data_IF_651336783055
#
_entry.id   IF_651336783055
#
_cell.length_a   1.000
_cell.length_b   1.000
_cell.length_c   1.000
_cell.angle_alpha   90.00
_cell.angle_beta   90.00
_cell.angle_gamma   90.00
#
_symmetry.space_group_name_H-M   'P 1'
#
loop_
_entity.id
_entity.type
_entity.pdbx_description
1 polymer ?
#
# COMPACT_ATOMS: atom_id res chain seq x y z
N UNK A 1 2.13 14.61 -11.24
CA UNK A 1 0.96 13.63 -10.98
C UNK A 1 0.69 12.43 -11.94
N UNK A 2 1.40 13.24 -13.31
CA UNK A 2 1.24 12.57 -14.40
C UNK A 2 1.36 10.93 -14.03
N UNK A 3 1.99 10.48 -13.54
CA UNK A 3 2.60 8.82 -13.12
C UNK A 3 1.37 8.36 -12.58
N UNK A 4 0.80 9.37 -11.46
CA UNK A 4 -1.21 8.83 -10.67
C UNK A 4 -2.01 8.93 -11.61
N UNK A 5 -1.70 9.56 -12.51
CA UNK A 5 -3.08 9.64 -13.66
C UNK A 5 -2.85 8.69 -14.83
N UNK A 6 -1.67 7.79 -15.09
CA UNK A 6 -1.31 7.39 -16.24
C UNK A 6 -1.42 5.54 -15.48
N UNK A 7 -2.07 5.37 -13.96
CA UNK A 7 -2.15 4.35 -13.22
C UNK A 7 -3.60 4.30 -13.25
N UNK A 8 -4.44 5.47 -12.95
CA UNK A 8 -5.78 5.63 -13.06
C UNK A 8 -6.41 5.57 -14.48
N UNK A 9 -5.98 5.65 -15.64
CA UNK A 9 -6.22 4.94 -16.62
C UNK A 9 -6.20 3.30 -17.30
N UNK A 10 -5.15 3.30 -16.88
CA UNK A 10 -4.75 1.54 -16.44
C UNK A 10 -6.09 0.99 -15.65
N UNK A 11 -6.02 1.46 -14.40
CA UNK A 11 -7.56 1.21 -13.93
C UNK A 11 -8.66 1.11 -14.37
N UNK A 12 -8.79 2.27 -15.45
CA UNK A 12 -10.36 2.16 -15.78
C UNK A 12 -10.25 1.20 -16.99
N UNK A 13 -9.39 0.77 -17.64
CA UNK A 13 -9.40 0.14 -18.52
C UNK A 13 -10.73 -0.75 -19.03
N UNK A 14 -11.66 -0.87 -19.94
CA UNK A 14 -12.35 -2.09 -20.01
C UNK A 14 -11.27 -3.70 -20.08
N UNK A 15 -9.98 -3.62 -20.63
CA UNK A 15 -9.43 -4.81 -20.79
C UNK A 15 -8.89 -4.52 -19.37
N UNK A 16 -8.65 -5.76 -18.27
CA UNK A 16 -8.57 -5.95 -16.89
C UNK A 16 -7.39 -6.27 -17.21
N UNK A 17 -5.97 -5.85 -16.62
CA UNK A 17 -4.76 -6.51 -16.65
C UNK A 17 -4.33 -6.61 -14.52
N UNK A 18 -3.75 -7.37 -14.36
CA UNK A 18 -3.50 -7.13 -12.90
C UNK A 18 -2.41 -6.38 -12.50
N UNK A 19 -2.60 -5.89 -11.75
CA UNK A 19 -1.51 -4.87 -11.46
C UNK A 19 -1.17 -5.16 -9.71
N UNK A 20 0.21 -5.08 -10.14
CA UNK A 20 0.63 -5.06 -8.54
C UNK A 20 1.79 -4.31 -8.31
N UNK A 21 1.70 -3.43 -7.38
CA UNK A 21 2.29 -2.32 -6.61
C UNK A 21 3.54 -2.70 -5.24
N UNK A 22 5.00 -2.69 -5.57
CA UNK A 22 6.08 -2.53 -4.89
C UNK A 22 6.23 -1.61 -4.03
N UNK A 23 6.25 -0.99 -2.47
CA UNK A 23 6.98 0.10 -2.13
C UNK A 23 6.47 1.04 -2.39
N UNK A 24 7.55 1.86 -2.83
CA UNK A 24 6.23 3.26 -4.05
C UNK A 24 5.23 2.96 -4.76
N UNK A 25 5.48 1.87 -5.67
CA UNK A 25 4.77 1.48 -6.41
C UNK A 25 2.87 0.93 -5.73
N UNK A 26 3.33 0.70 -4.63
CA UNK A 26 2.05 0.46 -3.56
C UNK A 26 1.48 1.88 -3.10
N UNK A 27 2.18 2.94 -2.82
CA UNK A 27 1.80 4.36 -2.32
C UNK A 27 1.42 5.08 -3.88
N UNK A 28 1.70 4.67 -5.01
CA UNK A 28 1.15 5.43 -6.06
C UNK A 28 -0.10 4.76 -6.14
N UNK A 29 0.12 3.65 -6.38
CA UNK A 29 -1.85 2.67 -6.58
C UNK A 29 -2.39 3.30 -5.66
N UNK A 30 -2.16 3.19 -4.40
CA UNK A 30 -3.14 4.14 -3.36
C UNK A 30 -3.82 4.98 -3.79
N UNK A 31 -2.46 6.28 -4.31
CA UNK A 31 -2.61 7.76 -4.54
C UNK A 31 -4.23 7.60 -5.52
N UNK A 32 -3.74 6.44 -6.44
CA UNK A 32 -4.34 6.42 -8.16
C UNK A 32 -5.81 6.12 -7.70
N UNK A 33 -5.99 5.37 -6.33
CA UNK A 33 -7.41 4.90 -6.52
C UNK A 33 -8.33 6.03 -5.19
N UNK A 34 -7.35 7.05 -4.85
CA UNK A 34 -7.66 8.57 -4.02
C UNK A 34 -7.16 8.32 -2.42
N UNK A 35 -6.62 7.29 -2.34
CA UNK A 35 -5.80 7.17 -0.77
C UNK A 35 -5.17 8.37 -0.59
N UNK A 36 -4.93 8.89 0.51
CA UNK A 36 -4.02 9.91 1.26
C UNK A 36 -2.93 8.98 1.77
N UNK A 37 -1.26 9.63 1.51
CA UNK A 37 -0.14 8.76 1.93
C UNK A 37 0.33 10.17 3.16
N UNK A 38 0.81 9.91 3.90
CA UNK A 38 1.18 10.46 5.02
C UNK A 38 3.19 9.90 5.08
N UNK A 39 3.85 11.21 5.76
CA UNK A 39 5.57 11.18 5.93
C UNK A 39 5.49 10.15 7.48
N UNK A 40 5.63 9.49 7.86
CA UNK A 40 6.09 8.64 9.04
C UNK A 40 7.40 9.38 9.90
N UNK A 41 7.17 9.40 10.85
CA UNK A 41 8.45 9.83 11.71
C UNK A 41 9.35 9.34 11.72
N UNK A 42 9.68 8.04 11.30
CA UNK A 42 11.04 7.34 11.41
C UNK A 42 10.87 6.58 10.35
N UNK A 43 9.81 6.10 10.21
CA UNK A 43 9.70 5.07 8.71
C UNK A 43 9.75 4.09 9.14
N UNK A 44 9.60 2.83 8.39
CA UNK A 44 10.04 1.66 8.11
C UNK A 44 11.33 1.00 7.45
N UNK A 45 12.07 0.62 8.26
CA UNK A 45 13.56 0.52 7.22
C UNK A 45 14.33 -0.92 8.43
N UNK A 46 14.58 -2.13 7.97
CA UNK A 46 15.04 -2.80 7.99
C UNK A 46 14.61 -4.47 7.27
N UNK A 47 15.03 -5.77 8.02
CA UNK A 47 14.34 -6.70 7.50
C UNK A 47 13.89 -7.69 8.47
N UNK A 48 13.41 -7.05 9.12
CA UNK A 48 12.55 -7.76 10.90
C UNK A 48 11.36 -7.44 10.86
N UNK A 49 10.47 -6.76 9.76
CA UNK A 49 8.76 -6.02 10.19
C UNK A 49 8.16 -6.83 9.82
N UNK A 50 7.11 -7.24 11.10
CA UNK A 50 6.39 -8.20 10.79
C UNK A 50 5.79 -7.90 10.63
N UNK A 51 4.40 -8.50 9.11
CA UNK A 51 3.63 -8.17 9.09
C UNK A 51 2.40 -8.97 8.26
N UNK A 52 1.35 -8.66 9.12
CA UNK A 52 0.09 -9.80 9.24
C UNK A 52 -1.00 -9.80 8.44
N UNK A 53 -0.78 -10.79 7.55
CA UNK A 53 -2.42 -10.97 6.56
C UNK A 53 -3.31 -11.36 7.12
N UNK A 54 -4.38 -10.21 6.24
CA UNK A 54 -5.93 -10.44 6.95
C UNK A 54 -6.44 -11.62 6.95
N UNK A 55 -6.31 -12.18 5.50
CA UNK A 55 -7.64 -13.34 5.17
C UNK A 55 -7.03 -14.65 6.26
N UNK A 56 -5.57 -14.67 5.93
CA UNK A 56 -5.11 -16.05 6.36
C UNK A 56 -4.31 -16.05 8.16
N UNK A 57 -4.46 -14.40 8.74
CA UNK A 57 -3.85 -14.37 10.24
C UNK A 57 -2.48 -14.59 10.44
N UNK A 58 -1.52 -15.35 9.08
CA UNK A 58 -0.56 -15.53 8.82
C UNK A 58 0.22 -13.99 9.31
N UNK A 59 1.44 -14.16 9.83
CA UNK A 59 2.36 -13.25 9.94
C UNK A 59 3.52 -13.35 9.32
N UNK A 60 4.28 -12.53 8.46
CA UNK A 60 5.45 -12.46 7.98
C UNK A 60 6.48 -11.77 8.12
N UNK A 61 7.87 -12.50 8.50
CA UNK A 61 8.81 -11.48 8.54
C UNK A 61 9.15 -10.48 7.15
N UNK A 62 9.16 -8.91 7.15
CA UNK A 62 9.59 -8.47 5.85
C UNK A 62 10.75 -7.77 5.92
N UNK A 63 11.05 -7.35 4.79
CA UNK A 63 12.06 -6.48 4.44
C UNK A 63 11.46 -5.22 3.64
N UNK A 64 11.75 -4.18 4.52
CA UNK A 64 10.97 -2.76 4.55
C UNK A 64 12.37 -1.56 4.21
N UNK A 65 11.62 -0.80 3.59
CA UNK A 65 13.19 0.75 3.17
C UNK A 65 11.86 1.85 3.21
N UNK A 66 10.68 2.13 3.67
CA UNK A 66 9.86 3.41 3.37
C UNK A 66 10.43 4.11 4.89
N UNK A 67 9.57 5.84 3.92
CA UNK A 67 9.55 6.46 5.26
C UNK A 67 8.44 7.18 4.75
N UNK A 68 7.34 6.94 4.33
CA UNK A 68 5.59 7.53 4.14
C UNK A 68 4.66 6.31 3.84
N UNK A 69 3.58 5.95 4.12
CA UNK A 69 2.45 4.94 4.43
C UNK A 69 1.66 5.85 3.88
N UNK A 70 0.49 4.72 3.47
CA UNK A 70 -0.75 4.67 3.21
C UNK A 70 -1.64 5.37 4.15
N UNK A 71 -2.76 5.97 4.05
CA UNK A 71 -3.60 5.77 5.35
C UNK A 71 -4.86 4.94 4.83
N UNK A 72 -4.85 4.10 5.29
CA UNK A 72 -5.74 3.16 5.19
C UNK A 72 -7.31 3.61 5.84
N UNK A 73 -7.25 5.01 6.42
CA UNK A 73 -8.57 4.99 7.18
C UNK A 73 -9.24 6.29 5.92
N UNK A 74 -8.71 6.23 4.33
CA UNK A 74 -9.10 6.74 3.51
C UNK A 74 -9.27 5.45 2.20
N UNK A 75 -9.21 4.74 2.58
CA UNK A 75 -9.89 3.49 1.02
C UNK A 75 -10.63 3.64 1.17
N UNK A 76 -11.56 3.47 -0.39
CA UNK A 76 -13.24 3.26 -0.62
C UNK A 76 -13.12 2.01 -0.53
N UNK A 77 -14.68 1.71 -0.43
CA UNK A 77 -15.49 0.80 0.04
C UNK A 77 -14.76 -0.39 -0.60
N UNK A 78 -14.75 -0.47 -2.03
CA UNK A 78 -13.79 -1.68 -3.12
C UNK A 78 -12.38 -1.89 -2.72
N UNK A 79 -11.67 -0.90 -1.38
CA UNK A 79 -11.05 -1.81 -1.18
C UNK A 79 -10.49 -2.16 0.02
N UNK A 80 -9.47 -2.71 0.07
CA UNK A 80 -9.01 -3.41 1.61
C UNK A 80 -7.80 -3.92 2.05
N UNK A 81 -7.52 -3.32 3.33
CA UNK A 81 -5.90 -3.94 3.63
C UNK A 81 -5.48 -5.03 3.42
N UNK A 82 -4.58 -5.31 2.98
CA UNK A 82 -3.72 -6.93 2.63
C UNK A 82 -3.58 -7.58 3.49
N UNK A 83 -2.30 -6.50 4.07
CA UNK A 83 -1.11 -6.40 5.33
C UNK A 83 -1.32 -5.34 6.38
N UNK A 84 -0.86 -5.68 7.30
CA UNK A 84 -0.80 -4.61 8.23
C UNK A 84 0.39 -4.87 9.28
N UNK A 85 1.58 -3.71 9.75
CA UNK A 85 3.10 -3.82 10.47
C UNK A 85 2.27 -3.61 11.84
N UNK A 86 2.43 -5.29 12.13
CA UNK A 86 1.85 -5.45 13.88
C UNK A 86 2.65 -4.81 14.75
N UNK A 87 3.91 -4.06 14.47
CA UNK A 87 4.36 -3.22 15.48
C UNK A 87 4.21 -1.64 15.87
N UNK A 88 3.02 -0.98 14.76
CA UNK A 88 2.67 0.45 14.77
C UNK A 88 1.41 1.02 13.88
N UNK A 89 0.69 -0.63 13.72
CA UNK A 89 -0.26 -0.38 12.97
C UNK A 89 -0.74 0.36 11.29
N UNK A 90 0.45 -0.10 10.72
CA UNK A 90 0.63 0.72 9.28
C UNK A 90 0.47 -0.04 8.76
#
# INVERSE_FOLDING_TARGET
>A
KETVDNIKKVLESSEVKPIFGICFGHQLLASAIGCKTFKMKYGNRGHNLPCLHHSTKRCFMTSQNHGFAVNAHTLTSEWEPLFTNVNDGT
#
